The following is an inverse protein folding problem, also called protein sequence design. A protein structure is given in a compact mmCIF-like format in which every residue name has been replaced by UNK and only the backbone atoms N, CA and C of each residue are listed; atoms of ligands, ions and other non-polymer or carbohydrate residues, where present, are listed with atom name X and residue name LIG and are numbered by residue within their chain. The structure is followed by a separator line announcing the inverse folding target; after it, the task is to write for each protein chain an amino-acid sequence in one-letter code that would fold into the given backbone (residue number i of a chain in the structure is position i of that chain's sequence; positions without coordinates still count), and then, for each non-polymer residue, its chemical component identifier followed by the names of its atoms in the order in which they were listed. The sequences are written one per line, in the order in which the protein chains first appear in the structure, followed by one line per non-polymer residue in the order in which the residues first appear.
data_IF_669039627693
#
_entry.id   IF_669039627693
#
_cell.length_a   1.000
_cell.length_b   1.000
_cell.length_c   1.000
_cell.angle_alpha   90.00
_cell.angle_beta   90.00
_cell.angle_gamma   90.00
#
_symmetry.space_group_name_H-M   'P 1'
#
loop_
_entity.id
_entity.type
_entity.pdbx_description
1 polymer ?
#
# COMPACT_ATOMS: atom_id res chain seq x y z
N UNK A 1 6.82 8.66 -27.75
CA UNK A 1 7.31 9.08 -26.23
C UNK A 1 5.92 9.29 -25.49
N UNK A 2 5.73 8.15 -24.56
CA UNK A 2 4.32 8.43 -24.12
C UNK A 2 4.97 8.94 -22.66
N UNK A 3 4.36 10.38 -22.14
CA UNK A 3 4.63 11.12 -21.05
C UNK A 3 4.35 10.34 -20.06
N UNK A 4 5.73 9.85 -19.29
CA UNK A 4 4.87 9.34 -17.86
C UNK A 4 4.59 10.14 -17.18
N UNK A 5 3.18 10.61 -16.76
CA UNK A 5 3.01 11.55 -15.53
C UNK A 5 3.89 11.43 -14.22
N UNK A 6 4.79 12.20 -14.18
CA UNK A 6 5.37 11.92 -12.53
C UNK A 6 4.39 11.33 -11.60
N UNK A 7 4.85 10.69 -10.65
CA UNK A 7 3.35 10.15 -9.84
C UNK A 7 3.24 11.42 -8.60
N UNK A 8 4.03 12.41 -8.62
CA UNK A 8 3.93 13.51 -8.05
C UNK A 8 2.66 14.39 -8.72
N UNK A 9 2.44 14.50 -9.76
CA UNK A 9 0.72 15.58 -10.29
C UNK A 9 -0.24 14.35 -10.16
N UNK A 10 -0.01 13.32 -9.80
CA UNK A 10 -1.37 12.18 -9.85
C UNK A 10 -1.92 12.30 -8.22
N UNK A 11 -0.58 12.42 -7.63
CA UNK A 11 -1.23 12.15 -6.02
C UNK A 11 -1.92 13.79 -5.45
N UNK A 12 -1.37 15.09 -6.37
CA UNK A 12 -2.12 15.98 -6.20
C UNK A 12 -3.35 16.60 -6.51
N UNK A 13 -4.34 15.56 -7.56
CA UNK A 13 -5.47 15.76 -8.19
C UNK A 13 -6.14 14.74 -6.90
N UNK A 14 -5.21 14.02 -6.44
CA UNK A 14 -6.44 12.67 -5.56
C UNK A 14 -7.46 13.12 -4.84
N UNK A 15 -8.57 12.89 -4.72
CA UNK A 15 -9.39 13.49 -3.27
C UNK A 15 -9.00 12.55 -2.03
N UNK A 16 -8.28 11.47 -2.09
CA UNK A 16 -7.77 11.00 -0.80
C UNK A 16 -6.75 10.10 -0.95
N UNK A 17 -5.40 10.26 -0.24
CA UNK A 17 -4.01 9.42 -0.50
C UNK A 17 -3.81 8.57 0.52
N UNK A 18 -3.56 7.42 0.73
CA UNK A 18 -3.72 6.16 1.19
C UNK A 18 -1.80 6.21 1.34
N UNK A 19 -1.53 5.70 2.52
CA UNK A 19 -0.30 5.54 2.47
C UNK A 19 -0.32 3.24 2.93
N UNK A 20 0.50 2.72 2.50
CA UNK A 20 -0.27 1.35 2.45
C UNK A 20 1.14 1.09 3.26
N UNK A 21 1.20 0.27 4.03
CA UNK A 21 2.59 -0.04 5.39
C UNK A 21 2.74 -1.76 4.36
N UNK A 22 4.33 -2.17 4.14
CA UNK A 22 4.56 -3.25 3.54
C UNK A 22 5.03 -4.00 4.30
N UNK A 23 4.97 -5.13 4.30
CA UNK A 23 5.40 -6.48 4.97
C UNK A 23 6.96 -6.70 4.44
N UNK A 24 7.41 -7.27 5.41
CA UNK A 24 9.20 -7.81 5.05
C UNK A 24 9.52 -8.94 6.02
N UNK A 25 9.78 -10.06 5.40
CA UNK A 25 10.07 -11.18 6.04
C UNK A 25 11.33 -11.13 7.41
N UNK A 26 10.49 -11.66 8.41
CA UNK A 26 11.85 -11.81 9.58
C UNK A 26 11.48 -13.22 10.12
N UNK A 27 12.32 -13.84 11.10
CA UNK A 27 12.69 -15.14 11.32
C UNK A 27 11.57 -15.38 11.92
N UNK A 28 10.62 -14.79 12.97
CA UNK A 28 9.81 -14.73 13.63
C UNK A 28 8.29 -14.70 12.68
N UNK A 29 8.17 -14.52 11.45
CA UNK A 29 6.77 -13.97 10.64
C UNK A 29 7.21 -12.60 9.97
N UNK A 30 6.38 -12.23 9.08
CA UNK A 30 6.05 -10.96 8.09
C UNK A 30 5.79 -9.96 9.31
N UNK A 31 6.76 -8.81 9.73
CA UNK A 31 6.42 -7.43 9.82
C UNK A 31 6.34 -6.55 9.34
N UNK A 32 5.67 -5.35 9.64
CA UNK A 32 5.79 -4.08 8.92
C UNK A 32 6.95 -3.62 8.84
N UNK A 33 7.51 -3.25 7.78
CA UNK A 33 9.03 -2.17 7.23
C UNK A 33 8.75 -0.82 8.07
N UNK A 34 7.70 0.01 7.70
CA UNK A 34 7.81 1.13 8.98
C UNK A 34 7.39 1.16 10.04
N UNK A 35 6.60 0.23 11.07
CA UNK A 35 6.42 0.26 12.33
C UNK A 35 6.94 -0.92 12.78
N UNK A 36 7.68 -1.89 12.41
CA UNK A 36 7.99 -3.28 13.28
C UNK A 36 7.32 -3.92 14.21
N UNK A 37 5.48 -3.67 13.46
CA UNK A 37 4.84 -4.72 14.26
C UNK A 37 4.78 -5.88 13.59
N UNK A 38 4.20 -7.01 13.79
CA UNK A 38 3.42 -7.88 13.24
C UNK A 38 2.32 -7.52 12.01
N UNK A 39 2.57 -8.43 10.78
CA UNK A 39 1.89 -7.80 9.76
C UNK A 39 0.77 -8.34 10.07
N UNK A 40 -0.45 -8.36 9.37
CA UNK A 40 -0.92 -6.77 8.88
C UNK A 40 -0.62 -5.53 10.40
N UNK A 41 -0.17 -4.58 10.41
CA UNK A 41 -0.11 -3.87 10.97
C UNK A 41 -1.50 -2.82 10.60
N UNK A 42 -1.80 -1.82 12.06
CA UNK A 42 -3.08 -1.42 12.10
C UNK A 42 -3.14 0.02 10.90
N UNK A 43 -1.85 0.34 10.12
CA UNK A 43 -1.99 1.61 9.37
C UNK A 43 -2.50 0.95 7.35
N UNK A 44 -1.80 -0.75 7.76
CA UNK A 44 -2.35 -1.14 6.63
C UNK A 44 -3.95 -1.46 6.84
N UNK A 45 -4.35 -1.92 7.61
CA UNK A 45 -5.34 -2.28 7.85
C UNK A 45 -6.36 -0.87 7.75
N UNK A 46 -6.52 0.32 7.94
CA UNK A 46 -6.91 1.80 7.52
C UNK A 46 -6.72 1.57 6.69
N UNK A 47 -6.08 1.64 5.81
CA UNK A 47 -5.83 1.72 4.40
C UNK A 47 -6.87 1.01 3.08
N UNK A 48 -6.54 -0.60 3.79
CA UNK A 48 -7.18 -1.32 2.95
C UNK A 48 -9.02 -1.18 3.25
N UNK A 49 -9.15 -0.65 4.35
CA UNK A 49 -10.61 0.28 4.40
C UNK A 49 -11.08 1.29 3.94
N UNK A 50 -10.07 2.42 3.50
CA UNK A 50 -10.19 3.79 2.82
C UNK A 50 -10.55 3.02 1.69
N UNK A 51 -9.67 1.88 0.89
CA UNK A 51 -9.94 1.62 -0.67
C UNK A 51 -11.24 0.91 -0.70
N UNK A 52 -11.43 -0.06 0.22
CA UNK A 52 -12.51 -0.50 -0.20
C UNK A 52 -14.01 -0.07 -0.01
N UNK A 53 -13.76 1.18 0.95
CA UNK A 53 -15.06 2.40 1.03
C UNK A 53 -14.80 3.09 -0.47
N UNK A 54 -13.39 3.15 -1.31
CA UNK A 54 -13.22 3.69 -2.67
C UNK A 54 -13.85 2.57 -3.69
N UNK A 55 -14.33 2.00 -3.46
CA UNK A 55 -14.86 1.08 -4.34
C UNK A 55 -13.73 -0.20 -5.04
N UNK A 56 -12.58 0.10 -4.42
CA UNK A 56 -11.59 -1.73 -4.87
C UNK A 56 -11.96 -2.46 -4.28
N UNK A 57 -11.87 -3.49 -5.29
CA UNK A 57 -12.26 -4.70 -4.43
C UNK A 57 -10.61 -5.38 -3.88
N UNK A 58 -10.85 -6.67 -3.12
CA UNK A 58 -9.92 -7.50 -2.57
C UNK A 58 -8.83 -7.84 -3.04
N UNK A 59 -9.02 -8.37 -4.85
CA UNK A 59 -8.02 -8.49 -5.39
C UNK A 59 -7.37 -7.43 -5.81
N UNK A 60 -8.00 -6.94 -6.51
CA UNK A 60 -7.21 -5.21 -6.68
C UNK A 60 -5.98 -4.72 -5.43
N UNK A 61 -6.59 -4.69 -4.34
CA UNK A 61 -5.97 -4.65 -3.35
C UNK A 61 -4.42 -5.45 -2.78
N UNK A 62 -5.13 -5.94 -3.02
CA UNK A 62 -3.32 -6.88 -2.75
C UNK A 62 -2.49 -7.51 -3.93
N UNK A 63 -3.19 -7.04 -5.36
CA UNK A 63 -2.28 -6.79 -6.54
C UNK A 63 -1.40 -5.36 -6.19
N UNK A 64 -1.67 -4.85 -5.50
CA UNK A 64 -1.36 -3.31 -5.23
C UNK A 64 -0.06 -3.61 -3.91
N UNK A 65 -1.24 -4.08 -2.87
CA UNK A 65 0.03 -4.46 -2.09
C UNK A 65 1.49 -5.55 -2.86
N UNK A 66 1.11 -6.19 -3.46
CA UNK A 66 1.98 -7.30 -3.99
C UNK A 66 3.58 -6.40 -5.27
N UNK A 67 2.75 -5.50 -5.85
CA UNK A 67 3.67 -4.24 -6.24
C UNK A 67 4.87 -3.46 -5.77
N UNK A 68 4.52 -3.19 -4.51
CA UNK A 68 4.80 -2.47 -3.39
C UNK A 68 5.34 -2.95 -2.12
N UNK A 69 5.94 -4.37 -2.57
CA UNK A 69 6.21 -5.21 -1.39
C UNK A 69 8.05 -4.69 -1.05
N UNK A 70 8.95 -4.80 -0.08
CA UNK A 70 9.96 -4.04 0.01
C UNK A 70 10.95 -4.05 -1.01
N UNK A 71 10.91 -3.06 -2.00
CA UNK A 71 11.92 -2.35 -2.76
C UNK A 71 12.81 -3.50 -3.72
N UNK A 72 12.22 -4.22 -4.12
CA UNK A 72 13.35 -5.23 -4.93
C UNK A 72 14.22 -4.23 -5.68
#
# INVERSE_FOLDING_TARGET
MTDNPSMDHAIDRAAHTVRVHCAIAWPEGNRCLNCHRPHPCPTRESAVSVLLMAGWDHTKIVALDTRTSAWS
#
